data_IF_637707821329
#
_entry.id   IF_637707821329
#
_cell.length_a   1.000
_cell.length_b   1.000
_cell.length_c   1.000
_cell.angle_alpha   90.00
_cell.angle_beta   90.00
_cell.angle_gamma   90.00
#
_symmetry.space_group_name_H-M   'P 1'
#
loop_
_entity.id
_entity.type
_entity.pdbx_description
1 polymer ?
#
# COMPACT_ATOMS: atom_id res chain seq x y z
N UNK A 1 -47.47 -44.19 -28.11
CA UNK A 1 -48.92 -44.46 -27.64
C UNK A 1 -49.17 -42.74 -26.84
N UNK A 2 -50.23 -42.67 -27.12
CA UNK A 2 -50.55 -40.45 -26.96
C UNK A 2 -51.24 -40.98 -25.53
N UNK A 3 -51.20 -39.45 -25.12
CA UNK A 3 -52.39 -38.98 -24.28
C UNK A 3 -52.38 -37.35 -24.84
N UNK A 4 -53.56 -36.97 -25.24
CA UNK A 4 -54.14 -35.80 -25.21
C UNK A 4 -55.14 -35.81 -24.01
N UNK A 5 -54.90 -34.15 -23.66
CA UNK A 5 -56.28 -33.18 -23.09
C UNK A 5 -55.58 -31.78 -23.20
N UNK A 6 -56.46 -31.41 -24.05
CA UNK A 6 -57.37 -29.98 -23.88
C UNK A 6 -57.16 -29.01 -23.21
N UNK A 7 -56.98 -27.51 -23.97
CA UNK A 7 -57.66 -26.97 -23.24
C UNK A 7 -58.15 -26.14 -22.12
N UNK A 8 -57.84 -24.90 -22.16
CA UNK A 8 -59.13 -23.72 -21.68
C UNK A 8 -58.13 -22.35 -22.04
N UNK A 9 -58.66 -21.68 -22.85
CA UNK A 9 -58.48 -20.44 -23.20
C UNK A 9 -59.49 -19.41 -21.54
N UNK A 10 -59.00 -18.57 -21.69
CA UNK A 10 -60.06 -17.31 -21.07
C UNK A 10 -59.17 -15.94 -20.64
N UNK A 11 -59.43 -14.99 -21.66
CA UNK A 11 -58.83 -13.51 -21.40
C UNK A 11 -59.28 -12.75 -20.47
N UNK A 12 -58.96 -11.39 -20.78
CA UNK A 12 -58.69 -9.82 -19.37
C UNK A 12 -57.68 -9.60 -18.53
N UNK A 13 -57.17 -8.91 -18.64
CA UNK A 13 -57.94 -7.25 -19.07
C UNK A 13 -55.83 -6.56 -18.62
N UNK A 14 -55.87 -5.65 -19.67
CA UNK A 14 -54.89 -4.46 -19.79
C UNK A 14 -55.51 -3.40 -19.01
N UNK A 15 -54.79 -3.06 -17.71
CA UNK A 15 -55.81 -2.12 -17.15
C UNK A 15 -54.47 -0.84 -17.42
N UNK A 16 -54.49 0.04 -18.73
CA UNK A 16 -53.64 1.12 -18.17
C UNK A 16 -54.36 2.20 -16.99
N UNK A 17 -53.14 2.10 -15.85
CA UNK A 17 -53.19 3.08 -15.15
C UNK A 17 -52.58 4.27 -15.48
N UNK A 18 -53.14 5.45 -16.19
CA UNK A 18 -52.89 6.68 -16.42
C UNK A 18 -52.35 7.23 -15.08
N UNK A 19 -51.83 6.92 -14.25
CA UNK A 19 -51.73 7.58 -12.90
C UNK A 19 -50.81 9.07 -13.39
N UNK A 20 -51.66 10.18 -13.51
CA UNK A 20 -51.20 11.60 -13.51
C UNK A 20 -50.41 11.99 -11.76
N UNK A 21 -49.32 11.56 -11.46
CA UNK A 21 -48.96 11.65 -10.58
C UNK A 21 -48.66 13.55 -10.66
N UNK A 22 -49.64 14.18 -10.28
CA UNK A 22 -49.25 15.35 -9.75
C UNK A 22 -49.14 15.27 -8.32
N UNK A 23 -48.09 15.24 -7.84
CA UNK A 23 -47.66 15.45 -6.64
C UNK A 23 -47.90 16.77 -6.11
N UNK A 24 -48.88 17.20 -5.91
CA UNK A 24 -48.96 18.50 -5.00
C UNK A 24 -47.85 18.48 -3.99
N UNK A 25 -46.56 19.35 -4.38
CA UNK A 25 -45.68 20.22 -3.49
C UNK A 25 -46.55 20.74 -2.46
N UNK A 26 -46.73 20.44 -1.37
CA UNK A 26 -47.07 21.05 0.09
C UNK A 26 -45.93 21.83 -0.01
N UNK A 27 -46.13 23.35 -0.20
CA UNK A 27 -45.06 24.08 0.78
C UNK A 27 -44.38 23.98 1.98
N UNK A 28 -43.69 22.88 2.35
CA UNK A 28 -43.13 22.46 4.04
C UNK A 28 -42.20 23.79 4.14
N UNK A 29 -42.51 24.30 5.37
CA UNK A 29 -41.67 25.04 5.59
C UNK A 29 -40.01 24.97 5.61
N UNK A 30 -39.48 25.90 5.73
CA UNK A 30 -37.54 25.75 5.64
C UNK A 30 -37.70 24.86 7.38
N UNK A 31 -37.14 23.90 7.83
CA UNK A 31 -36.66 23.22 8.79
C UNK A 31 -35.19 23.55 9.08
N UNK A 32 -34.62 24.87 10.37
CA UNK A 32 -33.35 24.40 10.64
C UNK A 32 -33.44 23.19 11.43
N UNK A 33 -32.40 22.60 11.39
CA UNK A 33 -31.65 21.29 12.22
C UNK A 33 -30.83 21.46 13.46
N UNK A 34 -29.41 22.17 12.57
CA UNK A 34 -28.64 22.20 13.87
C UNK A 34 -27.92 23.50 13.51
N UNK A 35 -27.08 24.54 14.41
CA UNK A 35 -26.66 25.68 13.82
C UNK A 35 -26.69 26.74 15.47
N UNK A 36 -26.72 28.21 15.27
CA UNK A 36 -27.10 29.30 15.80
C UNK A 36 -27.57 30.29 15.34
N UNK A 37 -28.42 30.60 15.83
CA UNK A 37 -29.06 32.51 15.10
C UNK A 37 -28.12 33.21 15.50
N UNK A 38 -27.91 34.25 14.37
CA UNK A 38 -27.34 35.62 14.98
C UNK A 38 -28.06 36.86 13.98
N UNK A 39 -28.12 38.09 14.94
CA UNK A 39 -28.49 38.93 14.40
C UNK A 39 -28.67 39.24 13.10
N UNK A 40 -29.93 39.27 12.40
CA UNK A 40 -29.86 39.54 11.32
C UNK A 40 -29.13 40.58 10.43
N UNK A 41 -28.47 40.29 9.20
CA UNK A 41 -27.54 41.27 8.14
C UNK A 41 -28.71 42.20 7.55
N UNK A 42 -28.82 43.85 7.46
CA UNK A 42 -29.60 44.16 6.72
C UNK A 42 -29.70 44.64 5.40
N UNK A 43 -30.63 44.19 5.04
CA UNK A 43 -30.57 44.57 3.62
C UNK A 43 -32.19 44.83 3.11
N UNK A 44 -32.06 45.43 1.81
CA UNK A 44 -33.38 45.76 1.57
C UNK A 44 -34.27 44.89 1.44
N UNK A 45 -35.44 44.63 2.47
CA UNK A 45 -36.71 43.67 1.90
C UNK A 45 -36.23 42.36 2.83
N UNK A 46 -35.29 43.07 3.87
CA UNK A 46 -34.63 41.57 4.61
C UNK A 46 -35.95 41.18 5.41
N UNK A 47 -37.15 40.31 5.07
CA UNK A 47 -38.21 39.25 5.83
C UNK A 47 -37.56 38.86 7.54
N UNK A 48 -36.23 38.77 7.34
CA UNK A 48 -36.06 37.85 8.54
C UNK A 48 -35.77 38.76 10.07
N UNK A 49 -35.67 38.18 11.13
CA UNK A 49 -35.41 38.67 11.87
C UNK A 49 -34.47 38.51 13.01
N UNK A 50 -33.18 36.86 12.30
CA UNK A 50 -32.46 36.93 12.35
C UNK A 50 -31.35 36.09 11.27
N UNK A 51 -30.66 35.65 11.39
CA UNK A 51 -29.73 34.99 10.70
C UNK A 51 -28.90 33.53 10.86
N UNK A 52 -29.89 32.48 10.16
CA UNK A 52 -29.74 31.11 10.75
C UNK A 52 -28.00 30.78 10.28
N UNK A 53 -27.38 30.26 11.04
CA UNK A 53 -25.83 29.79 10.73
C UNK A 53 -25.86 28.59 10.97
N UNK A 54 -26.20 27.48 10.46
CA UNK A 54 -26.07 26.23 10.28
C UNK A 54 -26.89 25.18 9.14
N UNK A 55 -27.06 24.37 9.32
CA UNK A 55 -27.81 23.27 8.63
C UNK A 55 -29.41 23.39 8.18
N UNK A 56 -29.94 22.86 7.47
CA UNK A 56 -31.21 22.81 6.98
C UNK A 56 -31.84 21.48 6.46
N UNK A 57 -33.10 20.99 6.85
CA UNK A 57 -33.65 19.44 6.34
C UNK A 57 -33.96 19.50 4.92
N UNK A 58 -33.99 18.40 3.74
CA UNK A 58 -34.33 18.80 2.93
C UNK A 58 -34.32 16.96 2.45
N UNK A 59 -36.11 16.65 2.37
CA UNK A 59 -36.00 15.46 1.96
C UNK A 59 -35.57 13.91 3.34
N UNK A 60 -35.55 14.71 4.75
CA UNK A 60 -35.26 13.92 5.69
C UNK A 60 -33.12 13.93 6.03
N UNK A 61 -32.93 14.99 4.89
CA UNK A 61 -31.61 14.92 4.96
C UNK A 61 -30.69 16.36 5.57
N UNK A 62 -29.83 16.34 6.27
CA UNK A 62 -29.02 17.77 6.49
C UNK A 62 -27.94 18.20 5.32
N UNK A 63 -28.37 19.48 5.16
CA UNK A 63 -28.26 20.02 3.71
C UNK A 63 -27.74 21.56 4.52
N UNK A 64 -26.71 21.83 3.32
CA UNK A 64 -26.08 23.29 3.41
C UNK A 64 -26.12 24.05 2.53
N UNK A 65 -26.69 25.69 2.85
CA UNK A 65 -26.76 26.68 1.89
C UNK A 65 -25.60 27.35 1.56
N UNK A 66 -25.26 27.39 0.48
CA UNK A 66 -24.30 28.42 0.13
C UNK A 66 -24.64 29.54 -0.86
N UNK A 67 -25.63 30.29 -0.74
CA UNK A 67 -25.98 31.78 -1.62
C UNK A 67 -26.82 32.43 -0.33
N UNK A 68 -26.19 33.39 0.12
CA UNK A 68 -26.81 34.15 1.51
C UNK A 68 -27.85 34.90 1.12
N UNK A 69 -28.83 35.26 1.92
CA UNK A 69 -30.00 36.48 1.23
C UNK A 69 -31.11 35.78 0.73
N UNK A 70 -30.72 34.15 -0.08
CA UNK A 70 -31.69 33.55 -1.05
C UNK A 70 -32.93 32.88 0.05
N UNK A 71 -33.67 32.42 -0.46
CA UNK A 71 -34.80 31.39 0.50
C UNK A 71 -34.01 30.39 0.71
N UNK A 72 -34.41 30.42 2.33
CA UNK A 72 -34.05 28.63 2.86
C UNK A 72 -34.79 28.27 2.10
N UNK A 73 -34.41 26.42 2.19
CA UNK A 73 -35.12 25.13 1.39
C UNK A 73 -36.15 24.73 2.30
N UNK A 74 -37.16 24.83 1.57
CA UNK A 74 -38.22 23.94 2.40
C UNK A 74 -38.20 22.45 2.18
N UNK A 75 -38.53 22.00 3.48
CA UNK A 75 -37.95 20.50 3.44
C UNK A 75 -38.55 19.16 2.19
N UNK A 76 -39.15 19.77 1.70
CA UNK A 76 -39.53 19.08 0.20
C UNK A 76 -39.35 19.74 -1.17
N UNK A 77 -37.90 20.59 -0.63
CA UNK A 77 -37.54 21.77 -1.93
C UNK A 77 -36.82 20.54 -2.56
N UNK A 78 -37.41 20.27 -3.89
CA UNK A 78 -36.04 19.92 -5.06
C UNK A 78 -35.19 20.22 -5.81
N UNK A 79 -34.11 19.36 -6.33
CA UNK A 79 -32.73 19.80 -6.32
C UNK A 79 -32.69 18.87 -7.99
N UNK A 80 -33.31 19.45 -9.20
CA UNK A 80 -33.20 18.63 -10.31
C UNK A 80 -32.55 18.92 -11.03
N UNK A 81 -31.44 19.33 -10.74
CA UNK A 81 -29.86 19.63 -11.38
C UNK A 81 -28.76 19.63 -10.58
N UNK A 82 -27.62 19.92 -11.26
CA UNK A 82 -26.11 20.12 -10.34
C UNK A 82 -25.63 21.05 -11.17
N UNK A 83 -24.94 22.04 -10.04
CA UNK A 83 -24.31 23.58 -11.08
C UNK A 83 -22.45 23.13 -10.92
N UNK A 84 -22.09 24.49 -11.06
CA UNK A 84 -20.51 24.71 -11.45
C UNK A 84 -20.52 25.70 -9.14
N UNK A 85 -19.27 25.23 -8.56
CA UNK A 85 -19.27 25.71 -7.67
C UNK A 85 -18.42 27.41 -8.30
N UNK A 86 -19.61 28.29 -7.37
CA UNK A 86 -19.33 29.70 -8.31
C UNK A 86 -19.39 30.01 -6.88
N UNK A 87 -18.66 31.92 -6.43
CA UNK A 87 -19.00 32.80 -5.36
C UNK A 87 -21.02 32.88 -5.99
N UNK A 88 -21.25 33.67 -5.10
CA UNK A 88 -22.51 34.32 -5.56
C UNK A 88 -22.60 35.00 -6.83
N UNK A 89 -21.80 35.74 -7.19
CA UNK A 89 -21.78 36.68 -8.37
C UNK A 89 -21.07 35.74 -10.14
N UNK A 90 -21.22 34.17 -9.45
CA UNK A 90 -21.02 33.65 -10.86
C UNK A 90 -18.99 33.45 -10.86
N UNK A 91 -18.19 33.71 -9.94
CA UNK A 91 -17.20 33.66 -10.38
C UNK A 91 -16.80 32.22 -9.70
N UNK A 92 -15.89 31.24 -10.77
CA UNK A 92 -15.13 30.38 -10.35
C UNK A 92 -14.64 30.27 -8.74
N UNK A 93 -15.07 29.52 -7.71
CA UNK A 93 -14.15 29.43 -6.42
C UNK A 93 -12.43 28.83 -6.81
N UNK A 94 -11.76 28.90 -5.73
CA UNK A 94 -10.12 29.04 -6.29
C UNK A 94 -10.20 27.17 -5.88
N UNK A 95 -9.45 26.07 -6.57
CA UNK A 95 -9.71 25.10 -6.51
C UNK A 95 -9.33 24.55 -4.96
N UNK A 96 -8.32 25.15 -4.35
CA UNK A 96 -8.00 24.98 -2.65
C UNK A 96 -9.44 24.87 -2.09
N UNK A 97 -9.93 26.30 -2.04
CA UNK A 97 -11.42 26.08 -1.41
C UNK A 97 -11.94 25.27 -1.74
N UNK A 98 -12.49 24.95 -3.02
CA UNK A 98 -12.97 23.90 -3.61
C UNK A 98 -12.73 22.32 -2.43
N UNK A 99 -11.47 22.20 -2.40
CA UNK A 99 -11.12 21.37 -1.66
C UNK A 99 -11.28 21.49 -0.21
N UNK A 100 -11.43 22.27 0.51
CA UNK A 100 -11.30 22.72 1.68
C UNK A 100 -13.08 22.09 2.27
N UNK A 101 -13.80 23.06 0.87
CA UNK A 101 -15.71 22.79 1.23
C UNK A 101 -15.65 21.24 1.12
N UNK A 102 -15.31 20.65 0.60
CA UNK A 102 -15.29 19.30 0.11
C UNK A 102 -14.83 18.50 1.03
N UNK A 103 -13.58 18.44 2.17
CA UNK A 103 -13.21 18.07 2.91
C UNK A 103 -14.19 18.09 4.62
N UNK A 104 -14.67 19.17 4.44
CA UNK A 104 -15.93 19.37 5.41
C UNK A 104 -16.87 18.79 5.59
N UNK A 105 -17.16 18.56 4.22
CA UNK A 105 -19.04 18.35 3.92
C UNK A 105 -18.54 16.86 4.17
N UNK A 106 -17.05 16.21 3.69
CA UNK A 106 -17.25 14.69 3.90
C UNK A 106 -16.75 14.36 5.48
N UNK A 107 -16.45 15.58 6.25
CA UNK A 107 -16.29 15.08 7.55
C UNK A 107 -17.24 16.05 8.87
N UNK A 108 -17.98 16.75 8.49
CA UNK A 108 -19.19 17.34 9.41
C UNK A 108 -20.34 17.63 8.63
N UNK A 109 -20.69 17.11 7.47
CA UNK A 109 -22.23 17.07 7.02
C UNK A 109 -23.44 16.45 7.74
N UNK A 110 -22.74 15.96 9.03
CA UNK A 110 -23.90 15.34 9.74
C UNK A 110 -23.53 15.56 10.96
N UNK A 111 -22.84 16.22 11.12
CA UNK A 111 -22.75 17.00 12.89
C UNK A 111 -23.79 17.50 13.86
N UNK A 112 -23.76 17.05 14.96
CA UNK A 112 -24.78 17.08 16.03
C UNK A 112 -24.84 18.48 16.78
N UNK A 113 -23.23 19.33 16.62
CA UNK A 113 -23.09 19.82 17.32
C UNK A 113 -23.61 21.38 17.08
N UNK A 114 -23.63 22.01 17.54
CA UNK A 114 -24.36 23.65 17.09
C UNK A 114 -23.51 24.39 16.78
N UNK A 115 -22.04 24.40 17.33
CA UNK A 115 -20.79 25.44 16.93
C UNK A 115 -20.48 24.79 16.20
N UNK A 116 -19.96 23.21 15.92
CA UNK A 116 -19.68 23.36 13.88
C UNK A 116 -20.07 23.51 13.56
N UNK A 117 -21.62 23.17 13.35
CA UNK A 117 -22.66 23.51 12.20
C UNK A 117 -22.67 25.08 11.94
N UNK A 118 -22.41 25.82 12.72
CA UNK A 118 -22.61 27.45 12.67
C UNK A 118 -20.91 27.96 12.03
N UNK A 119 -20.23 27.30 12.45
CA UNK A 119 -18.62 27.18 11.77
C UNK A 119 -18.52 27.24 10.42
N UNK A 120 -19.39 25.84 10.29
CA UNK A 120 -19.15 25.23 8.75
C UNK A 120 -20.01 26.19 8.33
N UNK A 121 -21.20 26.45 8.31
CA UNK A 121 -22.13 27.36 7.67
C UNK A 121 -21.15 29.03 7.15
N UNK A 122 -21.01 29.55 8.18
CA UNK A 122 -19.81 30.52 8.17
C UNK A 122 -18.82 30.35 7.03
N UNK A 123 -17.89 29.23 7.12
CA UNK A 123 -17.07 29.60 6.54
C UNK A 123 -17.58 28.98 5.03
N UNK A 124 -18.79 28.44 5.03
CA UNK A 124 -19.32 27.80 3.54
C UNK A 124 -19.76 29.30 2.67
N UNK A 125 -20.60 30.46 3.35
CA UNK A 125 -21.08 31.32 3.01
C UNK A 125 -19.48 32.54 2.83
N UNK A 126 -18.86 32.49 3.83
CA UNK A 126 -17.48 33.07 3.79
C UNK A 126 -16.82 32.92 2.39
N UNK A 127 -17.17 31.94 1.83
CA UNK A 127 -16.10 31.48 0.67
C UNK A 127 -17.08 31.74 -0.51
N UNK A 128 -18.41 31.18 -0.66
CA UNK A 128 -19.36 31.40 -1.86
C UNK A 128 -20.38 32.91 -1.81
N UNK A 129 -20.43 33.54 -1.11
CA UNK A 129 -20.97 34.82 -0.67
C UNK A 129 -20.54 35.67 0.30
N UNK A 130 -19.13 35.75 0.88
CA UNK A 130 -18.43 36.57 1.52
C UNK A 130 -18.17 37.39 1.29
N UNK A 131 -17.71 38.92 1.44
CA UNK A 131 -17.29 40.20 1.50
C UNK A 131 -16.69 40.81 2.57
N UNK A 132 -16.35 41.67 2.06
CA UNK A 132 -15.91 43.41 3.27
C UNK A 132 -15.88 44.13 2.38
N UNK A 133 -16.43 44.46 0.90
CA UNK A 133 -16.69 45.79 0.69
C UNK A 133 -17.92 46.08 1.00
N UNK A 134 -18.38 47.46 1.29
CA UNK A 134 -19.53 48.10 1.92
C UNK A 134 -20.34 48.45 0.66
N UNK A 135 -19.80 48.36 -0.72
CA UNK A 135 -20.79 48.76 -1.52
C UNK A 135 -21.34 47.34 -1.64
N UNK A 136 -20.98 45.83 -1.37
CA UNK A 136 -22.18 44.79 -1.71
C UNK A 136 -22.91 44.64 -0.18
N UNK A 137 -22.45 45.21 0.90
CA UNK A 137 -23.37 45.02 2.27
C UNK A 137 -24.02 46.09 2.81
N UNK A 138 -24.45 47.11 2.08
CA UNK A 138 -25.29 48.11 1.90
C UNK A 138 -26.90 47.86 1.89
N UNK A 139 -27.49 48.28 3.50
CA UNK A 139 -29.03 47.90 3.37
C UNK A 139 -29.93 48.31 2.34
N UNK A 140 -29.32 49.03 1.02
CA UNK A 140 -30.26 49.28 0.14
C UNK A 140 -29.75 48.24 -1.01
N UNK A 141 -29.40 47.11 -0.94
CA UNK A 141 -29.14 46.45 -1.58
C UNK A 141 -30.12 45.00 -1.57
N UNK A 142 -30.46 44.39 -2.66
CA UNK A 142 -31.64 43.24 -2.76
C UNK A 142 -31.10 41.93 -2.28
N UNK A 143 -31.69 41.32 -1.43
CA UNK A 143 -31.14 39.57 -1.37
C UNK A 143 -30.31 38.98 -2.93
N UNK A 144 -29.91 39.47 -4.26
CA UNK A 144 -29.60 39.17 -5.21
C UNK A 144 -28.30 39.64 -5.42
N UNK A 145 -28.10 40.71 -4.84
CA UNK A 145 -26.64 41.90 -4.27
C UNK A 145 -25.93 41.76 -3.30
N UNK A 146 -26.80 41.63 -2.09
CA UNK A 146 -26.23 41.35 -1.07
C UNK A 146 -25.00 40.64 -0.56
N UNK A 147 -24.01 40.93 -0.23
CA UNK A 147 -23.05 39.65 -0.08
C UNK A 147 -23.12 39.23 1.40
N UNK A 148 -22.58 38.33 1.93
CA UNK A 148 -22.20 37.92 3.18
C UNK A 148 -21.13 38.93 4.00
N UNK A 149 -22.01 39.00 5.02
CA UNK A 149 -20.56 40.26 5.96
C UNK A 149 -20.10 39.42 6.64
N UNK A 150 -18.71 38.79 6.62
CA UNK A 150 -17.79 37.87 7.16
C UNK A 150 -17.70 38.53 8.64
N UNK A 151 -17.24 39.90 9.07
CA UNK A 151 -17.11 40.44 10.09
C UNK A 151 -18.64 40.47 11.14
N UNK A 152 -19.38 40.58 10.63
CA UNK A 152 -20.63 40.86 11.18
C UNK A 152 -21.14 39.69 12.04
N UNK A 153 -20.92 38.33 11.06
CA UNK A 153 -21.48 36.99 11.40
C UNK A 153 -20.49 36.56 12.19
N UNK A 154 -19.26 36.16 12.04
CA UNK A 154 -18.36 36.03 12.74
C UNK A 154 -18.22 36.48 14.02
N UNK A 155 -18.15 38.40 14.28
CA UNK A 155 -18.32 38.54 15.52
C UNK A 155 -19.85 38.27 16.39
N UNK A 156 -20.79 37.89 15.50
CA UNK A 156 -22.10 37.67 16.51
C UNK A 156 -21.96 36.01 16.88
N UNK A 157 -20.84 35.61 16.35
CA UNK A 157 -20.99 33.90 17.21
C UNK A 157 -20.49 33.85 18.80
N UNK A 158 -20.62 32.44 19.14
CA UNK A 158 -20.00 32.69 20.46
C UNK A 158 -18.79 32.29 20.41
N UNK A 159 -17.79 32.42 21.56
CA UNK A 159 -16.70 32.22 21.42
C UNK A 159 -15.95 31.10 20.91
N UNK A 160 -16.85 29.51 21.53
CA UNK A 160 -16.79 28.27 20.84
C UNK A 160 -16.93 27.76 19.28
N UNK A 161 -17.74 29.12 18.74
CA UNK A 161 -18.24 28.70 17.48
C UNK A 161 -17.08 29.50 17.01
N UNK A 162 -16.08 30.61 17.04
CA UNK A 162 -15.15 31.07 16.76
C UNK A 162 -14.06 30.47 16.81
N UNK A 163 -14.13 29.49 17.57
CA UNK A 163 -12.70 28.70 17.38
C UNK A 163 -13.25 27.64 17.04
N UNK A 164 -14.38 27.08 16.59
CA UNK A 164 -14.56 26.07 15.72
C UNK A 164 -14.05 26.26 14.50
N UNK A 165 -14.76 27.63 14.02
CA UNK A 165 -14.31 28.58 12.79
C UNK A 165 -12.76 28.23 12.31
N UNK A 166 -12.41 28.48 13.28
CA UNK A 166 -10.19 28.20 13.16
C UNK A 166 -10.14 26.67 13.12
N UNK A 167 -10.45 26.21 14.20
CA UNK A 167 -10.22 24.87 14.21
C UNK A 167 -10.55 24.20 12.56
N UNK A 168 -12.24 24.47 12.14
CA UNK A 168 -12.69 23.46 11.27
C UNK A 168 -11.66 23.80 9.90
N UNK A 169 -11.38 25.30 9.91
CA UNK A 169 -10.30 25.65 8.73
C UNK A 169 -9.08 25.28 8.25
N UNK A 170 -8.36 25.24 9.41
CA UNK A 170 -7.03 24.48 9.64
C UNK A 170 -6.88 23.12 9.57
N UNK A 171 -8.11 22.43 9.95
CA UNK A 171 -8.36 20.88 9.41
C UNK A 171 -8.48 20.78 7.84
N UNK A 172 -9.59 21.86 7.20
CA UNK A 172 -9.40 21.40 5.98
C UNK A 172 -8.26 21.70 5.33
N UNK A 173 -7.36 22.58 5.66
CA UNK A 173 -6.37 23.24 4.59
C UNK A 173 -5.14 22.00 5.34
N UNK A 174 -5.11 20.92 6.28
CA UNK A 174 -4.51 20.14 6.44
C UNK A 174 -5.03 19.42 6.11
N UNK A 175 -6.33 18.48 5.39
CA UNK A 175 -6.83 17.64 5.16
C UNK A 175 -6.98 17.00 3.70
N UNK A 176 -7.76 18.39 2.69
CA UNK A 176 -7.78 18.22 1.68
C UNK A 176 -7.44 17.36 0.59
N UNK A 177 -8.35 17.02 -0.25
CA UNK A 177 -7.65 16.31 -1.47
C UNK A 177 -6.99 17.12 -2.63
N UNK A 178 -6.71 16.69 -3.43
CA UNK A 178 -6.85 15.31 -3.76
C UNK A 178 -5.51 14.67 -2.79
N UNK A 179 -5.31 13.66 -1.88
CA UNK A 179 -4.40 12.78 -1.29
C UNK A 179 -3.44 12.14 -2.46
N UNK A 180 -2.21 11.95 -2.14
CA UNK A 180 -1.01 10.81 -2.50
C UNK A 180 -0.83 9.76 -1.79
N UNK A 181 -0.43 8.72 -2.33
CA UNK A 181 -0.23 7.63 -1.14
C UNK A 181 1.29 7.22 -2.27
N UNK A 182 2.06 6.93 -1.33
CA UNK A 182 3.48 6.16 -2.04
C UNK A 182 4.23 4.91 -1.17
N UNK A 183 4.48 3.97 -1.93
CA UNK A 183 4.83 2.90 -1.61
C UNK A 183 7.07 2.83 -1.55
N UNK A 184 7.43 2.58 -0.91
CA UNK A 184 8.92 2.40 -1.12
C UNK A 184 9.22 1.37 -0.49
N UNK A 185 9.59 0.39 -1.44
CA UNK A 185 10.53 -0.89 -1.08
C UNK A 185 12.33 -0.46 -0.77
N UNK A 186 12.42 -1.39 0.59
CA UNK A 186 13.98 -1.42 0.10
C UNK A 186 14.87 -1.37 -0.82
N UNK A 187 15.86 -0.46 -0.56
CA UNK A 187 16.72 -0.13 -1.57
C UNK A 187 17.51 -1.66 -1.99
N UNK A 188 17.95 -2.61 -0.58
CA UNK A 188 18.71 -3.33 -1.04
C UNK A 188 18.01 -5.15 -1.53
N UNK A 189 18.37 -6.08 -2.47
CA UNK A 189 17.40 -6.92 -2.64
C UNK A 189 16.96 -7.72 -1.35
N UNK A 190 16.03 -8.49 -0.92
CA UNK A 190 15.59 -9.00 0.16
C UNK A 190 15.74 -10.70 0.19
N UNK A 191 16.21 -11.17 1.73
CA UNK A 191 15.87 -12.56 1.90
C UNK A 191 14.18 -13.06 1.82
N UNK A 192 14.13 -13.89 0.59
CA UNK A 192 12.53 -14.71 0.74
C UNK A 192 12.76 -15.91 2.26
N UNK A 193 11.86 -15.67 3.03
CA UNK A 193 11.75 -15.84 4.01
C UNK A 193 11.89 -14.94 4.81
N UNK A 194 12.19 -13.71 4.78
CA UNK A 194 12.81 -12.85 5.85
C UNK A 194 12.61 -11.19 5.77
N UNK A 195 11.73 -11.00 6.99
CA UNK A 195 10.97 -9.89 6.71
C UNK A 195 12.08 -8.94 6.72
N UNK A 196 11.48 -7.86 5.57
CA UNK A 196 12.08 -6.47 5.26
C UNK A 196 11.30 -5.43 5.70
N UNK A 197 11.55 -3.95 5.59
CA UNK A 197 10.92 -2.98 6.31
C UNK A 197 10.91 -2.16 4.83
N UNK A 198 9.62 -1.91 4.42
CA UNK A 198 8.77 -1.48 3.78
C UNK A 198 8.25 0.35 4.23
N UNK A 199 7.85 1.11 3.41
CA UNK A 199 7.27 2.37 4.20
C UNK A 199 6.41 3.08 2.89
N UNK A 200 5.43 3.08 3.29
CA UNK A 200 4.04 3.71 3.32
C UNK A 200 3.85 5.02 3.50
N UNK A 201 3.85 5.77 2.85
CA UNK A 201 3.24 7.54 3.44
C UNK A 201 1.92 8.13 2.36
N UNK A 202 1.20 8.52 3.14
CA UNK A 202 -0.11 9.45 2.28
C UNK A 202 0.18 10.81 2.67
N UNK A 203 0.06 11.59 1.68
CA UNK A 203 0.21 13.18 1.49
C UNK A 203 -1.07 14.08 1.25
N UNK A 204 -1.27 15.28 1.50
CA UNK A 204 -1.79 16.06 0.84
C UNK A 204 -1.53 17.33 0.49
N UNK A 205 -1.50 17.81 -0.57
CA UNK A 205 -0.84 19.14 -0.80
C UNK A 205 0.82 19.33 -1.03
N UNK A 206 1.07 17.87 -0.83
CA UNK A 206 2.40 17.07 -0.06
C UNK A 206 3.12 17.31 1.54
N UNK A 207 1.87 17.50 2.39
CA UNK A 207 1.75 17.53 3.74
C UNK A 207 1.55 15.96 4.21
N UNK A 208 2.83 15.70 5.25
CA UNK A 208 2.25 14.26 5.33
C UNK A 208 0.46 14.10 5.99
N UNK A 209 0.26 12.74 5.68
CA UNK A 209 -0.97 12.84 6.40
C UNK A 209 -1.32 11.52 7.40
N UNK A 210 -1.49 12.22 8.81
CA UNK A 210 -1.60 11.29 9.96
C UNK A 210 -2.78 10.11 9.80
N UNK A 211 -3.56 9.21 10.11
CA UNK A 211 -4.16 8.53 10.80
C UNK A 211 -5.52 8.03 9.11
N UNK A 212 -5.10 8.04 8.29
CA UNK A 212 -5.17 7.85 7.30
C UNK A 212 -5.32 6.32 7.14
N UNK A 213 -7.08 5.14 6.99
CA UNK A 213 -6.36 4.17 6.80
C UNK A 213 -6.13 3.53 5.20
N UNK A 214 -5.11 2.89 5.47
CA UNK A 214 -4.52 2.08 4.32
C UNK A 214 -5.34 0.44 4.34
N UNK A 215 -5.76 0.07 3.50
CA UNK A 215 -5.31 -1.64 3.30
C UNK A 215 -4.49 -1.77 2.44
N UNK A 216 -3.68 -3.21 2.64
CA UNK A 216 -2.28 -3.06 2.12
C UNK A 216 -2.84 -4.68 1.01
N UNK A 217 -2.00 -5.19 -0.06
CA UNK A 217 -2.08 -6.14 -0.43
C UNK A 217 -0.52 -6.67 -1.21
N UNK A 218 0.02 -7.87 -0.71
CA UNK A 218 1.24 -7.96 -1.70
C UNK A 218 0.71 -9.48 -2.33
N UNK A 219 2.03 -9.33 -3.02
CA UNK A 219 2.53 -10.39 -3.90
C UNK A 219 3.38 -11.22 -3.74
N UNK A 220 3.71 -12.33 -3.86
CA UNK A 220 5.30 -12.65 -4.02
C UNK A 220 5.79 -12.67 -2.16
N UNK A 221 4.81 -12.12 -1.56
CA UNK A 221 5.34 -12.11 -0.11
C UNK A 221 4.22 -11.62 0.84
N UNK A 222 3.98 -11.81 2.19
CA UNK A 222 3.55 -11.55 3.05
C UNK A 222 3.22 -10.18 3.96
N UNK A 223 2.56 -10.01 4.68
CA UNK A 223 2.17 -9.08 5.34
C UNK A 223 1.83 -9.38 6.44
N UNK A 224 1.73 -8.90 7.75
CA UNK A 224 1.41 -9.18 9.22
C UNK A 224 -0.46 -8.84 9.27
N UNK A 225 -0.82 -7.42 9.35
CA UNK A 225 -1.66 -6.81 9.11
C UNK A 225 -2.20 -6.51 7.42
N UNK A 226 -3.25 -6.29 6.85
CA UNK A 226 -3.97 -6.07 5.63
C UNK A 226 -4.60 -4.86 6.10
N UNK A 227 -4.93 -4.51 7.13
CA UNK A 227 -5.44 -3.29 7.10
C UNK A 227 -4.61 -2.47 8.56
N UNK A 228 -4.23 -0.92 8.30
CA UNK A 228 -3.28 -0.07 9.05
C UNK A 228 -4.02 1.31 8.96
N UNK A 229 -2.90 2.26 9.70
CA UNK A 229 -3.43 3.67 9.92
C UNK A 229 -2.06 4.30 9.87
N UNK A 230 -2.19 5.19 8.77
CA UNK A 230 -0.82 6.28 9.08
C UNK A 230 -0.79 6.73 10.41
N UNK A 231 0.67 6.63 11.12
CA UNK A 231 0.74 7.45 12.22
C UNK A 231 0.05 8.91 12.90
N UNK A 232 -0.49 9.27 13.59
CA UNK A 232 -1.12 10.42 13.74
C UNK A 232 -0.04 11.80 13.37
N UNK A 233 1.24 11.27 13.60
CA UNK A 233 2.31 12.12 13.09
C UNK A 233 2.21 12.76 11.47
N UNK A 234 1.61 11.89 10.95
CA UNK A 234 1.92 11.99 9.64
C UNK A 234 3.34 11.15 8.73
N UNK A 235 4.23 10.39 9.18
CA UNK A 235 5.68 9.71 9.48
C UNK A 235 5.22 9.14 8.01
N UNK A 236 5.69 8.32 7.54
CA UNK A 236 5.69 7.18 6.80
C UNK A 236 5.36 6.22 8.07
N UNK A 237 4.08 5.15 7.67
CA UNK A 237 3.92 3.96 8.02
C UNK A 237 4.75 3.09 7.79
N UNK A 238 5.33 2.40 8.31
CA UNK A 238 6.83 0.69 8.56
C UNK A 238 5.88 -0.24 8.42
N UNK A 239 6.33 -1.17 7.52
CA UNK A 239 5.48 -2.05 7.48
C UNK A 239 6.32 -3.02 7.13
N UNK A 240 6.02 -4.55 7.73
CA UNK A 240 6.99 -5.54 7.72
C UNK A 240 6.46 -6.83 6.30
N UNK A 241 7.39 -6.72 5.57
CA UNK A 241 7.11 -7.92 4.21
C UNK A 241 7.73 -8.82 4.30
N UNK A 242 7.17 -9.77 4.38
CA UNK A 242 8.07 -11.25 3.99
C UNK A 242 7.88 -11.72 2.69
N UNK A 243 9.06 -11.46 1.96
CA UNK A 243 8.88 -12.47 0.82
C UNK A 243 8.76 -13.99 0.62
N UNK A 244 7.92 -13.93 -0.09
CA UNK A 244 7.60 -15.86 -0.67
C UNK A 244 8.00 -16.08 -1.86
N UNK A 245 8.59 -15.26 -2.55
CA UNK A 245 9.03 -15.31 -4.15
C UNK A 245 9.95 -13.94 -4.38
N UNK A 246 10.40 -14.33 -5.89
CA UNK A 246 11.57 -13.35 -6.53
C UNK A 246 11.25 -12.40 -6.61
N UNK A 247 10.06 -11.95 -6.42
CA UNK A 247 9.66 -10.63 -7.11
C UNK A 247 8.63 -9.73 -5.97
N UNK A 248 8.79 -9.62 -4.59
CA UNK A 248 7.65 -9.30 -3.83
C UNK A 248 7.65 -8.09 -4.02
N UNK A 249 6.45 -7.45 -4.22
CA UNK A 249 5.15 -6.62 -4.26
C UNK A 249 4.34 -6.05 -2.98
N UNK A 250 4.02 -4.87 -2.88
CA UNK A 250 3.42 -4.25 -1.77
C UNK A 250 2.74 -3.69 -2.32
N UNK A 251 1.48 -3.48 -2.43
CA UNK A 251 0.45 -2.22 -2.45
C UNK A 251 -0.50 -2.11 -1.89
N UNK A 252 -0.67 -0.34 -1.73
CA UNK A 252 -1.33 -0.20 -0.69
C UNK A 252 -2.27 1.13 -1.14
N UNK A 253 -3.53 1.25 -1.10
CA UNK A 253 -5.03 1.84 -1.19
C UNK A 253 -5.72 2.43 -0.25
N UNK A 254 -6.20 3.95 0.21
CA UNK A 254 -6.45 4.71 1.05
C UNK A 254 -7.79 5.27 0.21
N UNK A 255 -8.93 5.97 0.72
CA UNK A 255 -9.44 6.94 0.38
C UNK A 255 -9.18 7.86 0.42
N UNK A 256 -9.29 9.05 -0.73
CA UNK A 256 -8.97 10.43 -0.50
C UNK A 256 -10.23 10.89 -1.16
N UNK A 257 -10.52 12.42 0.09
CA UNK A 257 -11.54 13.11 -0.31
C UNK A 257 -11.29 13.97 -2.10
N UNK A 258 -13.13 13.88 -2.09
CA UNK A 258 -12.54 14.43 -3.53
C UNK A 258 -12.29 15.96 -3.78
N UNK A 259 -11.48 16.68 -4.48
CA UNK A 259 -11.19 17.93 -4.41
C UNK A 259 -12.43 18.87 -4.63
N UNK A 260 -13.69 18.19 -5.44
CA UNK A 260 -15.08 19.36 -5.32
C UNK A 260 -16.30 18.95 -4.90
N UNK A 261 -16.75 19.71 -3.86
CA UNK A 261 -18.39 18.95 -3.88
C UNK A 261 -19.22 19.04 -4.71
N UNK A 262 -20.08 18.49 -4.70
CA UNK A 262 -21.67 18.47 -5.43
C UNK A 262 -22.37 19.70 -4.81
N UNK A 263 -22.71 20.79 -6.03
CA UNK A 263 -23.80 21.90 -5.92
C UNK A 263 -24.93 21.17 -6.39
N UNK A 264 -26.11 21.16 -5.46
CA UNK A 264 -27.41 21.33 -6.31
C UNK A 264 -27.98 22.36 -6.32
N UNK A 265 -28.70 22.40 -7.59
CA UNK A 265 -29.59 23.69 -7.87
C UNK A 265 -30.85 23.79 -7.62
N UNK A 266 -32.04 24.39 -7.16
CA UNK A 266 -33.13 24.13 -6.81
C UNK A 266 -33.91 24.65 -8.20
N UNK A 267 -34.81 23.98 -8.04
CA UNK A 267 -36.07 24.55 -9.37
C UNK A 267 -36.59 26.13 -8.97
N UNK A 268 -36.89 26.31 -7.85
CA UNK A 268 -37.20 27.74 -7.64
C UNK A 268 -35.63 28.76 -7.45
N UNK A 269 -35.58 29.48 -8.24
CA UNK A 269 -34.37 30.08 -8.36
C UNK A 269 -34.04 31.48 -7.52
N UNK A 270 -35.43 31.69 -6.76
CA UNK A 270 -34.86 32.37 -5.26
C UNK A 270 -34.83 31.30 -4.07
N UNK A 271 -34.52 30.29 -4.27
CA UNK A 271 -33.80 29.49 -3.12
C UNK A 271 -32.41 29.16 -3.26
N UNK A 272 -31.71 29.05 -2.17
CA UNK A 272 -30.86 28.76 -2.30
C UNK A 272 -30.10 27.51 -2.74
N UNK A 273 -28.75 27.58 -3.40
CA UNK A 273 -28.20 26.36 -4.00
C UNK A 273 -27.91 25.59 -2.43
N UNK A 274 -27.46 24.28 -3.03
CA UNK A 274 -27.18 23.30 -1.71
C UNK A 274 -25.93 22.69 -1.88
N UNK A 275 -24.63 22.49 -0.96
CA UNK A 275 -23.58 21.24 -1.06
C UNK A 275 -23.81 20.36 -0.69
N UNK A 276 -23.36 19.22 -1.16
CA UNK A 276 -23.04 18.06 -0.66
C UNK A 276 -21.70 17.42 -0.67
N UNK A 277 -21.54 16.67 -0.13
CA UNK A 277 -20.07 15.92 0.23
C UNK A 277 -19.74 15.42 -1.33
N UNK A 278 -18.89 15.59 -2.31
CA UNK A 278 -18.25 15.11 -3.16
C UNK A 278 -17.81 13.37 -3.07
N UNK A 279 -17.85 13.28 -1.92
CA UNK A 279 -17.60 11.78 -1.07
C UNK A 279 -15.51 11.29 -1.81
N UNK A 280 -15.47 10.09 -1.74
CA UNK A 280 -14.14 10.19 -1.43
C UNK A 280 -13.81 9.24 -3.01
N UNK A 281 -12.62 9.40 -3.43
CA UNK A 281 -12.17 8.34 -4.20
C UNK A 281 -10.78 7.62 -3.85
N UNK A 282 -10.98 6.17 -4.06
CA UNK A 282 -10.04 5.49 -3.79
C UNK A 282 -8.34 5.60 -5.06
N UNK A 283 -7.38 5.89 -4.19
CA UNK A 283 -5.82 6.26 -4.32
C UNK A 283 -4.80 4.93 -4.13
N UNK A 284 -4.13 4.39 -5.08
CA UNK A 284 -3.06 3.41 -5.03
C UNK A 284 -1.70 3.75 -4.85
N UNK A 285 -0.90 3.28 -4.26
CA UNK A 285 0.37 2.92 -4.60
C UNK A 285 1.30 1.82 -4.73
N UNK A 286 2.00 1.34 -5.40
CA UNK A 286 3.00 0.47 -5.40
C UNK A 286 4.39 0.73 -5.61
N UNK A 287 4.85 -0.39 -4.98
CA UNK A 287 6.53 -1.12 -5.18
C UNK A 287 6.51 -2.26 -5.05
N UNK A 288 7.56 -2.79 -5.89
CA UNK A 288 8.07 -4.18 -5.83
C UNK A 288 9.89 -3.91 -5.57
N UNK A 289 10.15 -5.38 -5.76
CA UNK A 289 12.00 -5.17 -5.28
C UNK A 289 12.16 -6.85 -5.66
N UNK A 290 13.63 -7.19 -5.68
CA UNK A 290 13.87 -8.39 -5.68
C UNK A 290 14.29 -9.34 -4.32
N UNK A 291 13.94 -10.69 -4.16
CA UNK A 291 14.71 -11.32 -2.92
C UNK A 291 15.25 -12.71 -3.90
N UNK A 292 15.97 -12.68 -3.18
CA UNK A 292 16.70 -14.14 -3.16
C UNK A 292 16.97 -15.30 -1.87
N UNK A 293 16.82 -16.52 -2.22
CA UNK A 293 16.99 -17.22 -0.62
C UNK A 293 18.61 -16.83 -0.42
N UNK A 294 18.23 -16.83 1.07
CA UNK A 294 19.31 -17.14 2.13
C UNK A 294 20.62 -17.95 1.31
N UNK A 295 21.81 -17.50 1.06
CA UNK A 295 23.55 -18.07 0.33
C UNK A 295 22.95 -19.53 1.40
N UNK A 296 23.98 -20.47 0.52
CA UNK A 296 24.14 -21.64 1.59
C UNK A 296 25.63 -21.68 1.16
N UNK A 297 26.48 -23.02 2.09
CA UNK A 297 27.67 -23.12 1.66
C UNK A 297 27.77 -25.13 2.13
N UNK A 298 28.76 -25.37 0.88
CA UNK A 298 29.27 -27.04 1.23
C UNK A 298 30.35 -27.01 2.10
N UNK A 299 30.39 -27.37 2.74
CA UNK A 299 31.87 -28.39 4.09
C UNK A 299 31.65 -29.55 2.91
N UNK A 300 33.40 -29.70 2.05
CA UNK A 300 33.28 -31.17 2.01
C UNK A 300 34.35 -31.70 2.94
N UNK A 301 34.63 -33.51 3.78
CA UNK A 301 35.69 -33.85 4.06
C UNK A 301 35.72 -34.92 3.27
N UNK A 302 37.01 -35.06 3.31
CA UNK A 302 37.61 -36.15 2.66
C UNK A 302 38.70 -37.28 3.74
N UNK A 303 37.77 -38.22 4.28
CA UNK A 303 38.22 -39.19 5.28
C UNK A 303 39.09 -40.57 4.43
N UNK A 304 40.40 -40.71 5.30
CA UNK A 304 40.65 -42.37 4.86
C UNK A 304 39.79 -43.53 5.38
N UNK A 305 39.04 -44.25 4.75
CA UNK A 305 38.43 -45.47 4.88
C UNK A 305 38.37 -46.05 5.83
N UNK A 306 39.98 -46.57 6.61
CA UNK A 306 39.87 -47.41 7.50
C UNK A 306 40.31 -46.85 8.66
N UNK A 307 40.89 -45.50 9.16
CA UNK A 307 40.71 -44.68 10.27
C UNK A 307 39.92 -43.56 10.45
N UNK A 308 39.30 -42.69 9.50
CA UNK A 308 38.57 -41.96 9.49
C UNK A 308 39.33 -40.38 9.50
N UNK A 309 40.80 -40.66 9.77
CA UNK A 309 41.34 -39.38 9.58
C UNK A 309 41.23 -38.39 8.17
N UNK A 310 41.50 -37.03 8.35
CA UNK A 310 41.58 -35.95 7.28
C UNK A 310 42.13 -36.25 6.40
N UNK A 311 42.04 -36.58 4.94
CA UNK A 311 43.11 -37.07 3.94
C UNK A 311 43.16 -35.41 3.22
N UNK A 312 44.36 -34.57 3.50
CA UNK A 312 44.61 -33.70 2.46
C UNK A 312 45.29 -33.94 1.30
N UNK A 313 45.24 -32.40 0.74
CA UNK A 313 45.79 -32.30 -0.45
C UNK A 313 45.17 -33.37 -1.64
N UNK A 314 43.57 -33.80 -1.45
CA UNK A 314 42.99 -34.19 -2.47
C UNK A 314 42.34 -33.20 -3.18
N UNK A 315 41.81 -33.04 -4.56
CA UNK A 315 41.42 -32.49 -5.79
C UNK A 315 40.30 -32.47 -5.52
N UNK A 316 39.45 -32.03 -5.63
CA UNK A 316 37.41 -32.13 -5.82
C UNK A 316 37.10 -31.45 -6.53
N UNK A 317 36.29 -31.83 -7.08
CA UNK A 317 35.40 -30.67 -8.46
C UNK A 317 34.10 -30.63 -8.05
N UNK A 318 33.71 -29.64 -7.96
CA UNK A 318 32.38 -29.18 -7.73
C UNK A 318 31.41 -28.60 -8.78
N UNK A 319 30.25 -29.83 -8.53
CA UNK A 319 29.28 -29.62 -9.84
C UNK A 319 27.56 -30.30 -9.21
N UNK A 320 26.87 -28.97 -10.26
CA UNK A 320 25.70 -29.50 -10.31
C UNK A 320 24.69 -30.88 -10.26
N UNK A 321 23.98 -31.07 -9.92
CA UNK A 321 23.33 -32.46 -10.17
C UNK A 321 23.91 -33.13 -11.49
N UNK A 322 24.05 -32.83 -11.67
CA UNK A 322 24.95 -33.58 -13.55
C UNK A 322 26.40 -34.05 -13.33
N UNK A 323 26.61 -33.63 -12.74
CA UNK A 323 28.00 -34.32 -11.47
C UNK A 323 29.53 -33.79 -12.93
N UNK A 324 28.56 -32.70 -13.91
CA UNK A 324 29.62 -32.36 -15.08
C UNK A 324 29.23 -30.68 -14.74
N UNK A 325 28.41 -29.92 -15.14
CA UNK A 325 28.01 -28.45 -14.64
C UNK A 325 28.77 -28.38 -13.62
N UNK A 326 28.68 -26.96 -13.41
CA UNK A 326 29.17 -25.78 -12.56
C UNK A 326 27.66 -25.95 -11.34
N UNK A 327 27.89 -25.93 -10.05
CA UNK A 327 27.07 -25.66 -9.30
C UNK A 327 26.99 -23.74 -9.06
N UNK A 328 25.94 -23.05 -9.26
CA UNK A 328 25.47 -21.85 -8.67
C UNK A 328 26.14 -21.46 -8.08
N UNK A 329 26.42 -20.01 -8.00
CA UNK A 329 26.83 -18.97 -7.17
C UNK A 329 25.48 -18.01 -6.48
N UNK A 330 25.52 -17.46 -5.02
CA UNK A 330 24.45 -16.60 -4.72
C UNK A 330 24.16 -15.28 -5.70
N UNK A 331 24.97 -14.83 -6.52
CA UNK A 331 24.31 -13.85 -7.62
C UNK A 331 23.77 -14.67 -9.29
N UNK A 332 23.74 -15.71 -9.11
CA UNK A 332 23.28 -16.75 -10.00
C UNK A 332 24.04 -17.39 -11.31
N UNK A 333 25.55 -16.80 -11.03
CA UNK A 333 26.75 -17.39 -11.75
C UNK A 333 27.07 -18.47 -11.61
N UNK A 334 27.85 -19.26 -12.95
CA UNK A 334 28.33 -20.34 -12.69
C UNK A 334 29.65 -20.75 -11.84
N UNK A 335 29.35 -21.39 -10.84
CA UNK A 335 30.55 -21.55 -9.98
C UNK A 335 32.11 -22.26 -10.83
N UNK A 336 32.48 -21.20 -11.06
CA UNK A 336 33.56 -21.76 -12.17
C UNK A 336 35.41 -21.47 -11.40
N UNK A 337 36.21 -22.59 -12.26
CA UNK A 337 37.40 -21.82 -11.96
C UNK A 337 38.23 -20.73 -12.68
N UNK A 338 39.49 -20.72 -12.82
CA UNK A 338 40.02 -19.62 -13.65
C UNK A 338 39.97 -20.13 -15.16
N UNK A 339 39.84 -21.41 -15.42
CA UNK A 339 39.81 -22.32 -16.35
C UNK A 339 38.28 -22.11 -17.40
N UNK A 340 37.95 -21.70 -16.37
CA UNK A 340 35.98 -21.34 -16.92
C UNK A 340 35.42 -23.11 -16.92
N UNK A 341 35.95 -23.92 -16.38
CA UNK A 341 35.25 -25.19 -15.86
C UNK A 341 34.72 -24.85 -14.54
N UNK A 342 33.93 -26.29 -14.12
CA UNK A 342 33.65 -26.55 -12.85
C UNK A 342 34.89 -26.04 -11.64
N UNK A 343 34.60 -25.49 -10.48
CA UNK A 343 35.13 -25.20 -9.51
C UNK A 343 36.37 -26.28 -8.96
N UNK A 344 37.46 -26.64 -8.67
CA UNK A 344 38.65 -27.67 -8.15
C UNK A 344 39.11 -26.48 -7.06
N UNK A 345 38.74 -27.31 -6.37
CA UNK A 345 39.44 -26.98 -4.68
C UNK A 345 40.22 -28.43 -4.40
N UNK A 346 41.60 -28.48 -3.11
CA UNK A 346 41.89 -29.23 -2.74
C UNK A 346 41.91 -28.97 -1.30
N UNK A 347 41.81 -30.28 -0.49
CA UNK A 347 41.62 -30.51 0.73
C UNK A 347 42.84 -29.67 2.12
N UNK A 348 42.13 -29.30 2.82
CA UNK A 348 43.37 -28.80 3.93
C UNK A 348 43.90 -29.65 4.79
N UNK A 349 44.98 -29.42 5.44
CA UNK A 349 45.82 -31.13 6.50
C UNK A 349 44.44 -31.45 7.35
N UNK A 350 43.20 -30.97 7.82
CA UNK A 350 42.26 -31.91 8.03
C UNK A 350 41.48 -32.97 7.20
N UNK A 351 41.72 -32.56 6.04
CA UNK A 351 40.96 -33.12 5.28
C UNK A 351 39.28 -32.58 4.87
N UNK A 352 39.17 -30.84 5.09
CA UNK A 352 37.97 -30.39 4.50
C UNK A 352 38.41 -29.28 3.61
N UNK A 353 37.53 -29.09 2.80
CA UNK A 353 37.30 -27.54 2.50
C UNK A 353 36.13 -27.19 2.23
N UNK A 354 35.92 -25.50 2.24
CA UNK A 354 34.59 -25.22 2.80
C UNK A 354 34.36 -24.31 0.95
N UNK A 355 33.17 -24.26 0.68
CA UNK A 355 32.32 -23.88 -0.18
C UNK A 355 31.37 -22.70 -0.12
N UNK A 356 31.69 -21.24 0.26
CA UNK A 356 30.88 -20.12 0.40
C UNK A 356 29.49 -20.08 -0.68
N UNK A 357 28.87 -19.24 -0.40
CA UNK A 357 28.01 -18.67 -0.69
C UNK A 357 27.41 -19.01 -2.21
N UNK A 358 26.87 -20.36 -1.90
CA UNK A 358 26.25 -21.04 -3.32
C UNK A 358 24.79 -20.64 -3.14
N UNK A 359 23.96 -20.35 -4.31
CA UNK A 359 22.50 -20.45 -4.52
C UNK A 359 21.74 -21.04 -4.05
N UNK A 360 20.60 -21.43 -3.16
CA UNK A 360 19.77 -21.93 -2.82
C UNK A 360 18.55 -22.19 -3.12
N UNK A 361 17.98 -22.82 -3.25
CA UNK A 361 17.75 -24.09 -2.98
C UNK A 361 18.63 -25.00 -4.53
N UNK A 362 19.61 -25.97 -4.29
CA UNK A 362 20.12 -26.46 -5.58
C UNK A 362 21.14 -27.51 -5.19
N UNK A 363 20.89 -28.70 -5.90
CA UNK A 363 21.70 -30.06 -5.70
C UNK A 363 23.12 -29.88 -5.72
N UNK A 364 24.19 -30.17 -5.23
CA UNK A 364 25.63 -30.02 -5.28
C UNK A 364 26.28 -31.13 -4.99
N UNK A 365 27.38 -31.74 -5.82
CA UNK A 365 27.80 -32.73 -6.24
C UNK A 365 29.23 -32.68 -6.05
N UNK A 366 30.00 -33.20 -5.45
CA UNK A 366 31.60 -33.48 -5.58
C UNK A 366 32.11 -34.61 -6.05
N UNK A 367 33.38 -34.42 -7.03
CA UNK A 367 33.71 -35.37 -7.76
C UNK A 367 35.41 -35.37 -7.45
N UNK A 368 35.57 -36.46 -7.23
CA UNK A 368 37.20 -36.58 -6.54
C UNK A 368 38.07 -36.56 -8.73
N UNK A 369 38.90 -35.45 -8.77
CA UNK A 369 39.50 -35.72 -9.52
C UNK A 369 40.86 -35.99 -10.42
N UNK A 370 41.60 -35.93 -8.45
CA UNK A 370 43.08 -36.42 -8.47
C UNK A 370 43.05 -36.86 -6.66
N UNK A 371 43.71 -38.31 -6.66
CA UNK A 371 43.33 -38.79 -5.03
C UNK A 371 44.72 -37.83 -4.73
N UNK A 372 44.84 -37.95 -3.42
CA UNK A 372 46.19 -37.72 -2.77
C UNK A 372 47.23 -38.71 -2.75
N UNK A 373 48.74 -38.01 -2.75
CA UNK A 373 49.57 -38.85 -2.91
C UNK A 373 49.43 -40.03 -1.66
N UNK A 374 49.54 -41.38 -2.14
CA UNK A 374 49.48 -42.68 -1.19
C UNK A 374 47.89 -43.34 -1.50
N UNK A 375 47.02 -43.04 -2.15
CA UNK A 375 45.26 -43.31 -2.20
C UNK A 375 45.13 -43.33 -3.48
N UNK A 376 46.37 -43.64 -5.01
CA UNK A 376 46.21 -43.51 -6.15
C UNK A 376 45.83 -45.07 -6.55
N UNK A 377 45.80 -46.16 -5.88
CA UNK A 377 46.04 -47.08 -6.37
C UNK A 377 44.02 -47.78 -6.38
N UNK A 378 43.32 -47.03 -5.55
CA UNK A 378 41.86 -47.17 -5.57
C UNK A 378 41.10 -46.45 -6.75
N UNK A 379 41.70 -45.36 -7.25
CA UNK A 379 41.41 -44.20 -8.43
C UNK A 379 40.89 -44.71 -9.55
N UNK A 380 39.97 -44.59 -9.92
CA UNK A 380 39.30 -44.61 -11.09
C UNK A 380 38.83 -42.94 -12.10
N UNK A 381 39.00 -42.36 -13.03
CA UNK A 381 39.07 -41.68 -13.63
C UNK A 381 38.03 -41.76 -14.75
N UNK A 382 37.62 -42.99 -14.96
CA UNK A 382 36.09 -42.84 -16.00
C UNK A 382 34.75 -43.12 -15.23
N UNK A 383 35.29 -43.77 -13.67
CA UNK A 383 34.51 -43.83 -12.65
C UNK A 383 34.43 -43.00 -11.35
N UNK A 384 34.91 -41.74 -11.12
CA UNK A 384 35.40 -41.04 -10.33
C UNK A 384 34.28 -40.95 -8.80
N UNK A 385 34.80 -40.99 -7.57
CA UNK A 385 34.40 -41.40 -6.92
C UNK A 385 33.55 -39.25 -6.53
N UNK A 386 31.97 -39.85 -5.72
CA UNK A 386 30.95 -38.56 -6.00
C UNK A 386 30.48 -38.80 -4.66
N UNK A 387 29.91 -37.54 -3.98
CA UNK A 387 28.96 -37.47 -3.06
C UNK A 387 27.75 -35.58 -3.59
N UNK A 388 26.76 -36.50 -2.87
CA UNK A 388 25.99 -35.33 -3.91
C UNK A 388 24.88 -34.81 -2.55
N UNK A 389 24.00 -33.73 -2.21
CA UNK A 389 22.91 -33.90 -1.76
C UNK A 389 22.51 -32.27 -2.09
N UNK A 390 21.39 -32.06 -1.31
CA UNK A 390 20.66 -30.94 -1.72
C UNK A 390 20.95 -29.75 -0.50
N UNK A 391 21.70 -28.33 -1.02
CA UNK A 391 21.36 -27.48 -0.38
C UNK A 391 20.58 -26.44 -0.03
N UNK A 392 20.17 -26.68 1.17
CA UNK A 392 18.68 -25.70 1.59
C UNK A 392 18.82 -24.15 1.57
N UNK A 393 18.07 -23.32 1.72
CA UNK A 393 18.45 -21.61 1.93
C UNK A 393 19.22 -21.81 3.57
N UNK A 394 20.44 -20.96 3.72
CA UNK A 394 21.13 -20.83 5.10
C UNK A 394 21.72 -21.77 5.72
N UNK A 395 21.48 -22.87 4.76
CA UNK A 395 22.45 -24.11 5.57
C UNK A 395 23.95 -24.24 5.55
N UNK A 396 24.48 -25.57 5.91
CA UNK A 396 25.60 -25.59 5.31
C UNK A 396 25.24 -27.32 5.21
N UNK A 397 25.58 -27.55 3.67
CA UNK A 397 25.49 -29.28 3.26
C UNK A 397 26.83 -29.92 3.66
N UNK A 398 26.98 -30.96 4.44
CA UNK A 398 28.10 -31.40 4.73
C UNK A 398 28.11 -32.67 3.36
N UNK A 399 29.17 -32.77 2.61
CA UNK A 399 29.57 -33.86 1.86
C UNK A 399 30.40 -34.62 1.79
N UNK A 400 30.95 -35.88 2.15
CA UNK A 400 31.74 -36.80 2.83
C UNK A 400 32.48 -37.84 1.67
N UNK A 401 33.59 -38.02 1.14
CA UNK A 401 34.54 -39.45 0.44
C UNK A 401 35.21 -39.67 1.00
N UNK A 402 34.94 -41.01 0.90
CA UNK A 402 36.58 -41.81 1.96
C UNK A 402 37.36 -42.65 0.71
N UNK A 403 38.51 -42.84 1.06
CA UNK A 403 39.39 -43.57 0.01
C UNK A 403 40.26 -44.55 1.03
N UNK A 404 40.27 -45.54 0.05
CA UNK A 404 41.79 -46.65 0.60
C UNK A 404 42.91 -46.27 0.13
N UNK A 405 43.57 -46.49 1.12
CA UNK A 405 45.04 -45.96 1.07
C UNK A 405 46.12 -47.46 0.17
N UNK A 406 47.03 -46.71 -0.28
CA UNK A 406 47.45 -47.85 -1.10
C UNK A 406 48.11 -49.18 -0.25
N UNK A 407 48.13 -50.48 -0.98
CA UNK A 407 48.65 -50.97 -0.20
C UNK A 407 50.20 -51.01 -0.53
N UNK A 408 50.67 -51.52 1.38
CA UNK A 408 52.31 -51.29 1.97
C UNK A 408 52.91 -52.43 0.54
N UNK A 409 53.56 -51.54 -0.32
CA UNK A 409 54.57 -52.89 -0.79
C UNK A 409 55.72 -52.72 0.08
N UNK A 410 55.60 -53.96 0.75
CA UNK A 410 56.62 -54.43 1.60
C UNK A 410 57.48 -55.27 0.44
N UNK A 411 59.25 -54.91 0.25
CA UNK A 411 60.06 -55.60 -0.03
C UNK A 411 60.13 -57.05 0.59
N UNK A 412 59.89 -58.31 -0.34
CA UNK A 412 59.81 -59.74 0.18
C UNK A 412 61.49 -60.40 0.16
N UNK A 413 62.29 -59.16 -0.43
CA UNK A 413 63.85 -59.61 -0.04
C UNK A 413 64.41 -58.28 0.13
N UNK A 414 64.98 -59.21 1.77
CA UNK A 414 65.95 -57.97 2.38
C UNK A 414 67.21 -59.44 2.03
N UNK A 415 68.71 -58.93 1.40
CA UNK A 415 69.63 -59.52 1.07
C UNK A 415 70.61 -59.37 2.15
N UNK A 416 70.22 -60.73 2.38
CA UNK A 416 71.29 -61.83 3.95
C UNK A 416 72.71 -61.32 2.70
N UNK A 417 73.41 -60.35 3.96
CA UNK A 417 74.97 -60.32 3.34
C UNK A 417 75.70 -61.57 3.20
N UNK A 418 76.31 -61.89 2.54
CA UNK A 418 77.05 -62.86 2.63
C UNK A 418 78.70 -62.41 3.00
N UNK A 419 78.81 -61.97 3.93
CA UNK A 419 80.20 -61.75 4.81
C UNK A 419 81.05 -63.03 5.00
N UNK A 420 81.20 -63.38 3.52
CA UNK A 420 82.59 -64.10 3.47
C UNK A 420 84.07 -63.39 3.94
N UNK A 421 84.36 -63.53 5.59
CA UNK A 421 85.63 -62.64 5.92
C UNK A 421 86.55 -64.38 5.55
N UNK A 422 87.71 -63.64 4.78
CA UNK A 422 88.56 -64.66 3.99
C UNK A 422 89.40 -64.76 5.20
N UNK A 423 90.23 -66.07 5.90
CA UNK A 423 91.08 -65.80 6.60
C UNK A 423 92.67 -66.47 5.49
N UNK A 424 93.74 -65.80 5.70
CA UNK A 424 95.07 -66.16 5.28
C UNK A 424 95.42 -64.77 5.22
N UNK A 425 96.98 -64.23 5.72
CA UNK A 425 98.03 -64.91 5.57
C UNK A 425 98.66 -64.39 6.51
#
# INVERSE_FOLDING_TARGET
>A
MPRRSSLLALACALVLIAGSMLSAQAASGSHEVVGLKTPAQPYKGNPDSYDWLGAYEVGGKQVWCVQFAYAAPGTGEGYPSTGALTDKWGTPLAPEVAADISYLLLRYNDTSNPNDAAALAHLLHTWTAGTTDPAKLGADKSFQQVGYDVNFHLNSLPAEAKQAVDRLKAEAIANRGPWQITVAAPADPQLIDAAGTWTVAVTAGGKPQGGARVTLTATDATVENAQVSTPADGSPLVVKVTPTGPNPTLSAKTASPVPVPTVKVPANQSTQKILTTGGETEINGTATTTAKHAPGKVKISKADASSGTGIAKTSLRVTAADKKGPANKQDGTPLNGPDGTPLVLVTGADGTVLVPDLATPQEVCVVETQPAPGYEEAFDAAAPAAACGTLKPGETLTLALTNKPNKPKVPIVIPAGDGSTRIGS
#
